data_IF_058934455142
#
_entry.id   IF_058934455142
#
_cell.length_a   1.000
_cell.length_b   1.000
_cell.length_c   1.000
_cell.angle_alpha   90.00
_cell.angle_beta   90.00
_cell.angle_gamma   90.00
#
_symmetry.space_group_name_H-M   'P 1'
#
loop_
_entity.id
_entity.type
_entity.pdbx_description
1 polymer ?
#
# COMPACT_ATOMS: atom_id res chain seq x y z
N UNK A 1 27.59 -16.28 -8.92
CA UNK A 1 25.93 -16.45 -9.24
C UNK A 1 26.05 -15.11 -10.36
N UNK A 2 24.77 -15.94 -11.58
CA UNK A 2 25.02 -14.82 -12.43
C UNK A 2 23.78 -13.73 -11.75
N UNK A 3 24.41 -12.74 -11.82
CA UNK A 3 23.33 -11.50 -11.75
C UNK A 3 22.32 -11.47 -13.02
N UNK A 4 20.87 -10.99 -12.35
CA UNK A 4 20.00 -11.05 -13.19
C UNK A 4 20.33 -9.28 -13.83
N UNK A 5 20.37 -9.29 -14.91
CA UNK A 5 20.63 -7.94 -15.82
C UNK A 5 19.41 -7.24 -15.47
N UNK A 6 20.01 -5.63 -15.80
CA UNK A 6 19.18 -4.68 -15.21
C UNK A 6 17.92 -4.72 -16.42
N UNK A 7 18.14 -5.01 -17.87
CA UNK A 7 17.26 -4.91 -18.75
C UNK A 7 16.43 -6.18 -19.13
N UNK A 8 16.71 -7.19 -18.24
CA UNK A 8 15.62 -8.18 -18.20
C UNK A 8 14.66 -8.26 -16.88
N UNK A 9 15.39 -7.30 -16.13
CA UNK A 9 14.47 -7.25 -14.58
C UNK A 9 13.13 -6.26 -15.01
N UNK A 10 13.77 -4.92 -15.44
CA UNK A 10 12.95 -3.60 -15.56
C UNK A 10 11.67 -4.18 -17.21
N UNK A 11 12.16 -5.11 -17.95
CA UNK A 11 11.36 -5.51 -18.82
C UNK A 11 10.05 -6.35 -17.62
N UNK A 12 10.57 -7.28 -17.28
CA UNK A 12 9.82 -8.40 -16.09
C UNK A 12 8.70 -7.57 -15.69
N UNK A 13 9.46 -6.77 -14.67
CA UNK A 13 8.74 -5.49 -13.88
C UNK A 13 7.52 -4.90 -14.53
N UNK A 14 7.87 -4.14 -16.12
CA UNK A 14 6.64 -3.81 -16.61
C UNK A 14 5.70 -4.45 -16.90
N UNK A 15 5.90 -5.44 -17.30
CA UNK A 15 5.32 -6.69 -17.84
C UNK A 15 4.22 -7.28 -16.29
N UNK A 16 4.98 -7.29 -15.33
CA UNK A 16 4.03 -7.78 -14.20
C UNK A 16 2.99 -6.52 -14.11
N UNK A 17 3.42 -5.44 -13.33
CA UNK A 17 3.22 -4.28 -13.37
C UNK A 17 1.63 -3.54 -14.51
N UNK A 18 1.91 -3.90 -15.86
CA UNK A 18 0.67 -3.95 -16.39
C UNK A 18 -0.30 -5.05 -16.02
N UNK A 19 0.05 -6.39 -16.19
CA UNK A 19 -0.95 -7.10 -15.35
C UNK A 19 -1.78 -7.18 -14.20
N UNK A 20 -0.62 -6.68 -13.46
CA UNK A 20 -1.39 -6.17 -11.96
C UNK A 20 -2.49 -4.86 -12.11
N UNK A 21 -2.46 -4.06 -12.97
CA UNK A 21 -3.10 -3.31 -13.61
C UNK A 21 -4.33 -3.65 -13.84
N UNK A 22 -4.25 -4.96 -15.14
CA UNK A 22 -5.06 -5.39 -15.44
C UNK A 22 -6.34 -5.87 -14.65
N UNK A 23 -5.38 -6.76 -13.36
CA UNK A 23 -6.42 -8.00 -13.00
C UNK A 23 -6.99 -6.70 -11.66
N UNK A 24 -6.61 -5.46 -11.37
CA UNK A 24 -6.98 -4.76 -10.22
C UNK A 24 -6.27 -5.38 -9.26
N UNK A 25 -5.32 -5.43 -9.49
CA UNK A 25 -4.60 -6.11 -8.35
C UNK A 25 -4.49 -6.16 -7.04
N UNK A 26 -4.87 -4.40 -6.55
CA UNK A 26 -5.30 -4.10 -4.88
C UNK A 26 -6.28 -4.63 -4.62
N UNK A 27 -7.72 -4.68 -5.46
CA UNK A 27 -8.33 -5.40 -5.08
C UNK A 27 -8.89 -7.02 -4.21
N UNK A 28 -7.27 -7.72 -4.82
CA UNK A 28 -7.48 -9.13 -5.17
C UNK A 28 -7.08 -9.50 -3.61
N UNK A 29 -8.03 -10.61 -3.03
CA UNK A 29 -7.57 -11.37 -1.97
C UNK A 29 -5.93 -11.96 -2.54
N UNK A 30 -5.82 -12.95 -0.92
CA UNK A 30 -4.26 -13.26 -0.36
C UNK A 30 -4.77 -14.85 -1.35
N UNK A 31 -5.74 -15.06 -1.37
CA UNK A 31 -5.86 -16.52 -2.26
C UNK A 31 -5.73 -15.73 -3.57
N UNK A 32 -6.61 -15.24 -4.01
CA UNK A 32 -6.09 -15.14 -5.90
C UNK A 32 -5.17 -14.27 -6.10
N UNK A 33 -4.12 -13.45 -5.42
CA UNK A 33 -2.48 -13.37 -5.14
C UNK A 33 -1.61 -14.44 -5.72
N UNK A 34 -2.07 -15.84 -4.62
CA UNK A 34 -1.22 -16.48 -4.38
C UNK A 34 -1.16 -17.40 -5.67
N UNK A 35 -2.56 -17.43 -6.69
CA UNK A 35 -2.41 -18.16 -7.53
C UNK A 35 -1.88 -17.43 -8.81
N UNK A 36 -1.74 -16.39 -8.74
CA UNK A 36 -1.53 -15.62 -9.82
C UNK A 36 0.04 -15.37 -9.45
N UNK A 37 1.02 -15.93 -8.57
CA UNK A 37 1.86 -15.63 -8.37
C UNK A 37 2.35 -17.33 -8.92
N UNK A 38 1.46 -18.27 -8.83
CA UNK A 38 1.78 -19.83 -9.06
C UNK A 38 1.85 -19.87 -11.10
N UNK A 39 0.72 -18.72 -11.11
CA UNK A 39 1.01 -18.83 -12.74
C UNK A 39 2.33 -18.14 -13.37
N UNK A 40 2.15 -16.94 -12.92
CA UNK A 40 3.92 -16.29 -13.23
C UNK A 40 5.16 -16.96 -13.37
N UNK A 41 4.99 -17.75 -12.38
CA UNK A 41 5.93 -18.81 -11.99
C UNK A 41 6.29 -19.86 -12.93
N UNK A 42 4.88 -20.55 -13.75
CA UNK A 42 5.16 -21.02 -14.39
C UNK A 42 5.12 -20.34 -16.15
N UNK A 43 4.88 -19.93 -16.14
CA UNK A 43 4.76 -18.49 -17.85
C UNK A 43 6.41 -19.05 -17.94
N UNK A 44 6.36 -19.10 -19.61
CA UNK A 44 7.48 -19.14 -20.19
C UNK A 44 8.05 -17.84 -20.43
N UNK A 45 7.31 -16.86 -20.56
CA UNK A 45 7.64 -15.28 -20.84
C UNK A 45 8.36 -14.62 -19.42
N UNK A 46 7.83 -15.40 -18.06
CA UNK A 46 7.73 -14.82 -16.57
C UNK A 46 9.22 -15.64 -15.70
N UNK A 47 8.57 -16.61 -15.45
CA UNK A 47 9.10 -17.29 -14.89
C UNK A 47 10.46 -18.33 -15.58
N UNK A 48 9.94 -18.79 -16.72
CA UNK A 48 10.71 -19.44 -17.40
C UNK A 48 12.00 -18.88 -17.60
N UNK A 49 11.75 -17.11 -18.38
CA UNK A 49 13.08 -16.25 -18.27
C UNK A 49 13.97 -16.48 -16.78
N UNK A 50 13.24 -16.34 -15.62
CA UNK A 50 14.34 -16.46 -14.72
C UNK A 50 14.75 -17.36 -14.10
N UNK A 51 14.01 -18.89 -14.13
CA UNK A 51 14.57 -19.85 -14.22
C UNK A 51 15.89 -20.30 -15.27
N UNK A 52 16.28 -19.53 -16.26
CA UNK A 52 17.82 -20.04 -17.21
C UNK A 52 18.39 -18.91 -16.20
N UNK A 53 18.51 -18.04 -15.23
CA UNK A 53 19.49 -17.07 -15.14
C UNK A 53 19.51 -16.92 -13.30
N UNK A 54 18.07 -18.08 -12.44
CA UNK A 54 18.44 -18.45 -11.27
C UNK A 54 17.97 -19.76 -10.75
N UNK A 55 18.35 -19.67 -9.45
CA UNK A 55 17.17 -21.12 -9.01
C UNK A 55 16.09 -21.00 -9.46
N UNK A 56 15.51 -21.68 -9.86
CA UNK A 56 13.99 -22.31 -10.54
C UNK A 56 13.26 -22.03 -9.02
N UNK A 57 13.48 -22.53 -7.82
CA UNK A 57 12.67 -22.51 -6.12
C UNK A 57 12.40 -21.10 -5.64
N UNK A 58 13.84 -20.08 -6.35
CA UNK A 58 13.60 -18.52 -5.67
C UNK A 58 12.93 -18.11 -6.65
N UNK A 59 12.08 -18.42 -8.44
CA UNK A 59 11.49 -17.68 -9.11
C UNK A 59 10.42 -17.59 -8.37
N UNK A 60 9.51 -18.01 -7.98
CA UNK A 60 8.35 -17.07 -7.23
C UNK A 60 8.76 -16.36 -5.93
N UNK A 61 9.89 -16.56 -5.42
CA UNK A 61 9.87 -15.44 -4.18
C UNK A 61 10.55 -13.92 -4.98
N UNK A 62 10.91 -14.46 -5.86
CA UNK A 62 11.72 -13.29 -6.79
C UNK A 62 10.97 -12.55 -7.13
N UNK A 63 9.68 -12.71 -8.27
CA UNK A 63 8.35 -12.47 -8.83
C UNK A 63 7.98 -11.50 -7.96
N UNK A 64 7.39 -12.21 -6.53
CA UNK A 64 6.96 -11.93 -5.39
C UNK A 64 7.36 -10.58 -4.52
N UNK A 65 8.77 -10.58 -4.39
CA UNK A 65 9.49 -9.84 -3.52
C UNK A 65 10.25 -8.49 -4.08
N UNK A 66 10.41 -8.96 -4.95
CA UNK A 66 11.63 -7.78 -6.23
C UNK A 66 10.78 -7.32 -6.83
N UNK A 67 10.48 -7.75 -7.53
CA UNK A 67 9.44 -7.29 -8.57
C UNK A 67 7.52 -7.06 -8.33
N UNK A 68 6.90 -7.69 -7.87
CA UNK A 68 5.52 -7.47 -7.39
C UNK A 68 4.91 -6.09 -6.05
N UNK A 69 6.31 -6.70 -5.17
CA UNK A 69 6.35 -5.76 -3.99
C UNK A 69 6.51 -3.83 -4.39
N UNK A 70 7.42 -4.20 -4.92
CA UNK A 70 7.96 -2.81 -5.48
C UNK A 70 6.31 -1.85 -5.95
N UNK A 71 5.64 -2.72 -7.18
CA UNK A 71 4.28 -2.21 -7.55
C UNK A 71 3.20 -1.91 -6.72
N UNK A 72 2.98 -2.55 -5.30
CA UNK A 72 2.64 -2.36 -4.25
C UNK A 72 2.96 -0.90 -3.59
N UNK A 73 4.15 -0.48 -3.49
CA UNK A 73 4.80 0.17 -2.91
C UNK A 73 4.13 1.67 -3.06
N UNK A 74 4.11 1.44 -4.85
CA UNK A 74 4.31 2.99 -6.13
C UNK A 74 2.77 3.18 -5.91
N UNK A 75 2.07 1.93 -5.91
CA UNK A 75 0.22 2.37 -6.05
C UNK A 75 -0.19 2.82 -4.44
N UNK A 76 0.25 2.30 -3.76
CA UNK A 76 0.38 2.71 -1.92
C UNK A 76 0.80 4.44 -1.85
N UNK A 77 2.05 4.65 -2.79
CA UNK A 77 2.43 5.86 -2.62
C UNK A 77 1.30 6.92 -3.35
N UNK A 78 -0.19 6.66 -2.78
CA UNK A 78 -0.83 7.60 -3.48
C UNK A 78 -0.05 9.00 -3.25
N UNK A 79 -0.10 9.90 -4.53
CA UNK A 79 0.18 11.25 -4.83
C UNK A 79 0.40 11.43 -3.35
N UNK A 80 0.63 12.18 -2.37
CA UNK A 80 0.91 13.11 -1.38
C UNK A 80 -0.05 13.92 -1.08
N UNK A 81 -0.16 14.64 -2.46
CA UNK A 81 -1.25 15.81 -2.50
C UNK A 81 -2.71 15.71 -3.03
N UNK A 82 -3.09 14.42 -3.03
CA UNK A 82 -4.73 13.43 -2.75
C UNK A 82 -4.72 13.19 -1.35
N UNK A 83 -3.98 12.61 -0.93
CA UNK A 83 -4.43 12.23 0.52
C UNK A 83 -4.28 13.86 0.76
N UNK A 84 -4.07 15.13 1.01
CA UNK A 84 -4.06 15.99 1.20
C UNK A 84 -5.23 16.54 0.67
N UNK A 85 -5.58 16.42 -0.52
CA UNK A 85 -6.80 16.99 -1.17
C UNK A 85 -8.48 16.69 -0.17
N UNK A 86 -7.81 15.05 -0.01
CA UNK A 86 -9.04 14.56 0.28
C UNK A 86 -9.12 14.32 1.89
N UNK A 87 -8.24 15.23 2.83
CA UNK A 87 -8.02 15.65 4.15
C UNK A 87 -8.62 16.97 4.13
N UNK A 88 -8.56 17.64 3.23
CA UNK A 88 -8.93 19.45 2.99
C UNK A 88 -7.29 20.05 3.88
N UNK A 89 -6.27 19.39 3.17
CA UNK A 89 -4.95 20.01 3.41
C UNK A 89 -4.31 20.73 1.96
N UNK A 90 -3.44 21.76 2.31
CA UNK A 90 -3.23 22.38 0.92
C UNK A 90 -1.41 22.61 1.37
N UNK A 91 -0.52 23.27 0.41
CA UNK A 91 1.01 22.90 0.52
C UNK A 91 1.15 24.21 1.85
N UNK A 92 0.25 25.01 2.49
CA UNK A 92 0.63 25.42 3.48
C UNK A 92 1.05 24.41 4.97
N UNK A 93 0.43 23.18 4.60
CA UNK A 93 0.39 22.40 5.67
C UNK A 93 1.72 21.24 5.89
N UNK A 94 2.73 22.14 5.70
CA UNK A 94 4.21 21.98 5.65
C UNK A 94 4.49 20.44 6.46
N UNK A 95 4.68 19.50 5.63
CA UNK A 95 5.55 18.16 6.26
C UNK A 95 6.61 18.50 7.23
N UNK A 96 6.22 17.92 8.60
CA UNK A 96 7.81 18.03 9.33
C UNK A 96 8.13 16.23 9.70
N UNK A 97 7.55 15.61 9.17
CA UNK A 97 8.02 13.99 9.24
C UNK A 97 7.58 12.92 8.43
N UNK A 98 8.26 12.33 7.94
CA UNK A 98 7.90 10.95 6.91
C UNK A 98 7.57 9.71 7.65
N UNK A 99 6.28 9.19 7.48
CA UNK A 99 6.59 7.60 7.85
C UNK A 99 6.53 6.54 7.32
N UNK A 100 7.22 5.89 6.69
CA UNK A 100 7.22 4.77 5.82
C UNK A 100 6.09 3.58 5.57
N UNK A 101 6.04 3.00 7.34
CA UNK A 101 4.90 1.74 7.77
C UNK A 101 4.53 2.01 8.74
N UNK A 102 2.90 1.95 9.02
CA UNK A 102 1.75 2.28 7.79
C UNK A 102 2.37 3.88 7.50
N UNK A 103 2.16 3.73 5.96
CA UNK A 103 2.47 5.29 5.43
C UNK A 103 1.46 6.27 6.12
N UNK A 104 2.31 7.36 6.05
CA UNK A 104 1.93 9.25 7.13
C UNK A 104 3.25 10.01 6.52
N UNK A 105 2.49 10.94 7.33
CA UNK A 105 2.97 12.48 7.62
C UNK A 105 2.91 12.67 8.88
N UNK A 106 3.52 13.79 9.71
CA UNK A 106 3.15 14.30 10.35
C UNK A 106 3.39 16.27 9.69
N UNK A 107 2.78 17.04 10.36
CA UNK A 107 2.75 18.80 9.54
C UNK A 107 3.37 19.27 10.74
N UNK A 108 3.64 20.76 10.49
CA UNK A 108 4.79 21.29 11.13
C UNK A 108 3.68 21.51 12.76
N UNK A 109 2.97 21.40 12.54
CA UNK A 109 1.49 21.98 13.55
C UNK A 109 0.72 20.52 14.85
N UNK A 110 1.47 19.53 14.62
CA UNK A 110 1.37 18.16 15.16
C UNK A 110 0.53 16.90 14.71
N UNK A 111 -0.33 17.74 13.68
CA UNK A 111 -1.26 16.83 13.12
C UNK A 111 -0.58 15.39 12.23
N UNK A 112 -0.91 14.45 12.89
CA UNK A 112 -0.73 13.36 12.05
C UNK A 112 -1.87 12.19 11.42
N UNK A 113 -0.93 12.41 9.95
CA UNK A 113 -1.90 11.90 8.94
C UNK A 113 -1.14 10.00 8.42
N UNK A 114 -2.12 9.44 7.91
CA UNK A 114 -1.80 7.88 7.83
C UNK A 114 -2.61 7.77 6.60
N UNK A 115 -2.25 6.20 6.31
CA UNK A 115 -2.67 5.65 4.68
C UNK A 115 -2.57 4.44 4.62
N UNK A 116 -3.63 4.11 4.15
CA UNK A 116 -3.30 2.26 3.36
C UNK A 116 -4.43 1.59 3.16
N UNK A 117 -4.05 0.21 2.76
CA UNK A 117 -5.52 -0.13 2.15
C UNK A 117 -6.39 -0.57 2.81
N UNK A 118 -7.79 -0.20 2.57
CA UNK A 118 -9.11 -0.62 3.59
C UNK A 118 -8.64 -1.97 4.40
N UNK A 119 -8.14 -3.01 3.55
CA UNK A 119 -7.78 -4.42 4.03
C UNK A 119 -6.93 -4.61 5.97
N UNK A 120 -6.59 -3.36 5.88
CA UNK A 120 -5.37 -3.32 6.49
C UNK A 120 -5.30 -2.17 7.68
N UNK A 121 -6.82 -1.84 7.59
CA UNK A 121 -7.30 -0.69 8.61
C UNK A 121 -6.84 -0.25 9.67
N UNK A 122 -6.94 -1.55 10.59
CA UNK A 122 -6.72 -1.85 11.88
C UNK A 122 -5.26 -1.39 12.14
N UNK A 123 -4.54 -1.68 11.15
CA UNK A 123 -2.70 -1.13 11.62
C UNK A 123 -2.35 0.59 11.02
N UNK A 124 -2.92 1.12 10.01
CA UNK A 124 -3.46 2.26 10.04
C UNK A 124 -3.99 2.95 10.84
N UNK A 125 -4.83 2.69 11.46
CA UNK A 125 -5.78 3.39 12.27
C UNK A 125 -4.60 3.23 13.63
N UNK A 126 -4.02 2.23 14.38
CA UNK A 126 -3.34 1.91 15.44
C UNK A 126 -1.81 3.44 15.65
N UNK A 127 -1.72 3.08 14.08
CA UNK A 127 -0.64 3.83 13.81
C UNK A 127 -0.70 5.81 13.75
N UNK A 128 -1.60 5.23 13.39
CA UNK A 128 -1.97 7.24 13.31
C UNK A 128 -2.42 7.58 14.98
N UNK A 129 -3.13 7.05 15.68
CA UNK A 129 -3.36 6.57 17.12
C UNK A 129 -2.12 7.55 17.35
N UNK A 130 -1.41 5.92 18.06
CA UNK A 130 -0.25 6.20 18.80
C UNK A 130 0.55 7.01 18.51
N UNK A 131 1.02 7.49 16.83
CA UNK A 131 1.96 8.73 16.79
C UNK A 131 1.17 9.81 16.99
N UNK A 132 0.03 9.97 17.08
CA UNK A 132 -1.20 11.34 17.35
C UNK A 132 -0.54 11.20 19.22
N UNK A 133 -0.44 10.79 19.90
CA UNK A 133 -0.09 10.25 21.04
C UNK A 133 1.41 10.32 21.49
N UNK A 134 2.46 10.12 20.47
CA UNK A 134 3.87 10.66 20.91
C UNK A 134 3.96 11.85 21.38
N UNK A 135 3.58 12.91 21.38
CA UNK A 135 3.73 13.83 21.98
C UNK A 135 2.29 14.85 22.35
N UNK A 136 2.59 15.33 23.55
CA UNK A 136 1.24 16.17 23.60
C UNK A 136 1.13 17.70 22.95
N UNK A 137 2.05 18.05 21.79
CA UNK A 137 1.38 18.52 20.63
C UNK A 137 0.70 18.20 19.55
N UNK A 138 1.00 17.03 19.86
CA UNK A 138 0.37 16.04 18.37
C UNK A 138 -1.16 15.72 18.51
N UNK A 139 -1.81 15.32 17.19
CA UNK A 139 -2.93 14.98 17.52
C UNK A 139 -3.31 14.02 16.04
N UNK A 140 -4.51 13.25 16.16
CA UNK A 140 -4.83 12.31 15.51
C UNK A 140 -5.56 12.41 14.39
N UNK A 141 -5.08 13.21 13.46
CA UNK A 141 -6.14 14.38 12.53
C UNK A 141 -6.69 13.58 11.25
N UNK A 142 -5.70 12.46 10.33
CA UNK A 142 -6.53 12.20 9.69
C UNK A 142 -5.79 10.39 9.01
N UNK A 143 -7.21 10.00 8.34
CA UNK A 143 -6.74 8.89 8.02
C UNK A 143 -7.27 8.42 6.72
N UNK A 144 -6.50 8.22 5.23
CA UNK A 144 -7.20 7.89 4.27
C UNK A 144 -6.83 6.17 3.84
N UNK A 145 -8.25 5.92 3.04
CA UNK A 145 -8.19 4.45 3.04
C UNK A 145 -8.44 3.64 1.70
N UNK A 146 -7.17 3.53 0.61
CA UNK A 146 -7.52 2.19 -0.38
C UNK A 146 -8.38 1.68 -0.29
N UNK A 147 -9.95 1.46 -0.74
CA UNK A 147 -10.80 0.39 -1.39
C UNK A 147 -9.90 -0.64 -2.06
N UNK A 148 -9.87 -1.89 -1.16
CA UNK A 148 -9.24 -3.24 -1.44
C UNK A 148 -9.71 -4.89 -1.26
N UNK A 149 -11.30 -4.23 -1.21
CA UNK A 149 -12.27 -5.66 -0.86
C UNK A 149 -12.64 -5.79 -0.03
N UNK A 150 -12.31 -5.39 1.45
CA UNK A 150 -12.78 -5.62 2.77
C UNK A 150 -13.41 -4.78 3.01
N UNK A 151 -13.68 -3.59 3.13
CA UNK A 151 -14.66 -2.99 3.50
C UNK A 151 -15.44 -2.19 2.39
N UNK A 152 -15.87 -3.20 1.04
CA UNK A 152 -16.77 -3.17 0.20
C UNK A 152 -18.71 -2.79 0.77
N UNK A 153 -18.67 -3.17 1.99
CA UNK A 153 -19.87 -3.30 2.33
C UNK A 153 -19.96 -2.17 3.64
N UNK A 154 -21.86 -1.60 3.68
CA UNK A 154 -21.24 -0.34 4.47
C UNK A 154 -21.27 -0.83 6.27
N UNK A 155 -21.99 -1.81 6.07
CA UNK A 155 -21.23 -2.84 7.48
C UNK A 155 -20.08 -2.70 8.01
N UNK A 156 -19.60 -2.85 7.26
CA UNK A 156 -17.73 -3.15 7.17
C UNK A 156 -17.19 -1.97 7.38
N UNK A 157 -17.44 -0.98 6.41
CA UNK A 157 -17.47 0.48 6.40
C UNK A 157 -17.81 1.26 7.93
N UNK A 158 -18.88 1.15 8.48
CA UNK A 158 -19.32 1.59 9.77
C UNK A 158 -18.62 1.22 11.00
N UNK A 159 -17.79 -0.08 10.64
CA UNK A 159 -16.91 -0.76 11.96
C UNK A 159 -15.70 0.37 11.43
N UNK A 160 -15.33 0.22 10.50
CA UNK A 160 -14.12 1.61 10.63
C UNK A 160 -14.20 2.65 11.20
N UNK A 161 -15.62 3.27 10.52
CA UNK A 161 -15.68 4.59 11.14
C UNK A 161 -15.65 4.80 12.70
N UNK A 162 -16.61 3.66 13.75
CA UNK A 162 -16.53 3.72 14.84
C UNK A 162 -15.37 3.32 15.20
N UNK A 163 -14.56 2.65 15.32
CA UNK A 163 -13.46 2.54 15.33
C UNK A 163 -12.50 3.61 15.26
N UNK A 164 -12.42 4.32 14.57
CA UNK A 164 -11.53 5.92 14.08
C UNK A 164 -12.25 6.59 15.30
N UNK A 165 -13.62 6.67 15.55
CA UNK A 165 -14.10 8.11 16.26
C UNK A 165 -13.18 7.44 17.44
N UNK A 166 -12.92 6.05 18.14
CA UNK A 166 -13.04 5.97 19.42
C UNK A 166 -11.54 6.12 19.87
N UNK A 167 -10.79 5.97 18.73
CA UNK A 167 -9.07 6.17 18.59
C UNK A 167 -9.15 8.00 18.57
N UNK A 168 -10.35 8.64 18.70
CA UNK A 168 -9.97 10.18 18.31
C UNK A 168 -9.31 10.84 17.17
N UNK A 169 -9.56 9.85 16.20
CA UNK A 169 -9.51 10.21 14.86
C UNK A 169 -10.52 10.89 14.02
N UNK A 170 -9.76 12.49 13.83
CA UNK A 170 -10.85 13.49 13.24
C UNK A 170 -11.26 12.90 11.94
N UNK A 171 -10.53 12.94 10.55
CA UNK A 171 -11.08 12.58 9.35
C UNK A 171 -11.04 11.22 8.84
N UNK A 172 -11.56 10.33 8.84
CA UNK A 172 -11.82 8.70 8.05
C UNK A 172 -12.34 9.20 6.35
N UNK A 173 -11.59 9.13 5.70
CA UNK A 173 -11.89 8.75 3.83
C UNK A 173 -11.64 7.56 3.42
N UNK A 174 -12.39 7.50 2.47
CA UNK A 174 -12.10 6.47 1.40
C UNK A 174 -11.93 6.73 0.44
N UNK A 175 -10.78 6.27 -0.24
CA UNK A 175 -10.34 6.47 -2.05
C UNK A 175 -10.55 5.05 -2.55
N UNK A 176 -11.67 5.08 -3.68
CA UNK A 176 -12.70 4.07 -4.28
C UNK A 176 -10.90 3.58 -5.61
#
# INVERSE_FOLDING_TARGET
MTSISTALRDNLRDKLWQQCDDLGWMSLQDVERARYYELWTRDASIGGQLAHVMDARKVRVYIKDSLVKPYLRERLSLNEGEVWRLLGLTDADRVAHVYIKPHGRRAEDGRVIGWGRSRDWKSVLMAVFERGRAQSSFTSFGVVLLESGKTETERSRNLVREAAQRLGIEKLVWLE
#
